data_IF_954919156454
#
_entry.id   IF_954919156454
#
_cell.length_a   1.000
_cell.length_b   1.000
_cell.length_c   1.000
_cell.angle_alpha   90.00
_cell.angle_beta   90.00
_cell.angle_gamma   90.00
#
_symmetry.space_group_name_H-M   'P 1'
#
loop_
_entity.id
_entity.type
_entity.pdbx_description
1 polymer ?
#
# COMPACT_ATOMS: atom_id res chain seq x y z
N UNK A 1 -8.69 -15.06 -12.42
CA UNK A 1 -9.32 -15.57 -13.68
C UNK A 1 -10.38 -15.63 -14.41
N UNK A 2 -10.23 -15.46 -15.40
CA UNK A 2 -11.15 -15.35 -16.84
C UNK A 2 -12.26 -16.57 -16.69
N UNK A 3 -13.71 -15.82 -16.81
CA UNK A 3 -14.99 -16.52 -17.07
C UNK A 3 -14.63 -17.71 -17.80
N UNK A 4 -14.66 -18.10 -19.00
CA UNK A 4 -14.26 -19.22 -19.37
C UNK A 4 -12.93 -20.30 -18.57
N UNK A 5 -12.32 -19.34 -18.01
CA UNK A 5 -11.15 -20.63 -17.12
C UNK A 5 -12.02 -20.99 -15.22
N UNK A 6 -13.12 -20.30 -15.25
CA UNK A 6 -14.13 -20.84 -14.42
C UNK A 6 -14.16 -19.62 -12.85
N UNK A 7 -13.31 -18.45 -13.75
CA UNK A 7 -12.97 -17.24 -12.96
C UNK A 7 -14.19 -16.12 -12.99
N UNK A 8 -14.84 -14.81 -12.06
CA UNK A 8 -15.20 -14.09 -12.03
C UNK A 8 -15.02 -12.89 -13.33
N UNK A 9 -13.99 -13.36 -14.04
CA UNK A 9 -13.45 -11.97 -15.33
C UNK A 9 -13.64 -10.72 -14.97
N UNK A 10 -12.91 -10.46 -13.53
CA UNK A 10 -12.35 -9.44 -13.08
C UNK A 10 -11.47 -8.76 -13.89
N UNK A 11 -10.86 -7.75 -14.16
CA UNK A 11 -10.15 -7.22 -15.09
C UNK A 11 -9.08 -6.75 -14.26
N UNK A 12 -9.34 -6.51 -13.14
CA UNK A 12 -7.86 -6.44 -12.09
C UNK A 12 -7.89 -6.40 -10.62
N UNK A 13 -7.09 -6.87 -10.02
CA UNK A 13 -7.24 -7.13 -7.89
C UNK A 13 -6.55 -5.78 -7.75
N UNK A 14 -7.11 -6.16 -6.16
CA UNK A 14 -5.45 -5.37 -5.25
C UNK A 14 -4.61 -6.49 -5.20
N UNK A 15 -3.47 -5.88 -4.71
CA UNK A 15 -2.47 -6.79 -4.20
C UNK A 15 -1.48 -6.51 -3.35
N UNK A 16 -2.37 -6.88 -2.23
CA UNK A 16 -1.72 -6.55 -0.90
C UNK A 16 -0.34 -6.99 -0.66
N UNK A 17 0.22 -8.33 -1.23
CA UNK A 17 1.38 -8.71 -0.56
C UNK A 17 2.86 -7.33 -1.23
N UNK A 18 2.14 -6.89 -2.30
CA UNK A 18 3.44 -5.94 -2.68
C UNK A 18 3.47 -4.82 -1.61
N UNK A 19 2.06 -4.02 -1.50
CA UNK A 19 2.34 -3.33 0.13
C UNK A 19 2.70 -3.67 1.07
N UNK A 20 2.52 -4.88 1.67
CA UNK A 20 2.94 -5.77 2.82
C UNK A 20 4.66 -5.86 3.09
N UNK A 21 4.85 -6.19 1.21
CA UNK A 21 6.90 -5.93 0.78
C UNK A 21 7.03 -5.07 1.18
N UNK A 22 6.41 -4.09 0.76
CA UNK A 22 7.03 -2.38 0.67
C UNK A 22 6.83 -1.55 1.92
N UNK A 23 5.66 -2.00 2.70
CA UNK A 23 5.55 -1.22 3.98
C UNK A 23 6.48 -2.02 5.19
N UNK A 24 6.56 -2.80 4.86
CA UNK A 24 7.35 -3.60 6.06
C UNK A 24 8.80 -3.53 5.78
N UNK A 25 9.19 -3.50 4.64
CA UNK A 25 10.81 -2.47 4.58
C UNK A 25 10.84 -1.25 5.05
N UNK A 26 9.84 -0.44 4.97
CA UNK A 26 10.03 1.00 4.59
C UNK A 26 10.21 1.58 6.01
N UNK A 27 9.30 0.70 6.60
CA UNK A 27 8.85 1.30 8.28
C UNK A 27 9.69 0.59 9.14
N UNK A 28 9.87 -0.89 8.90
CA UNK A 28 10.36 -1.96 9.78
C UNK A 28 8.83 -2.54 10.46
N UNK A 29 7.90 -2.15 9.99
CA UNK A 29 6.92 -2.90 10.48
C UNK A 29 6.29 -4.55 10.52
N UNK A 30 6.48 -5.10 11.63
CA UNK A 30 6.34 -6.69 11.30
C UNK A 30 4.94 -7.18 11.91
N UNK A 31 4.45 -6.59 12.77
CA UNK A 31 2.55 -7.39 13.45
C UNK A 31 1.32 -7.54 12.60
N UNK A 32 1.14 -8.42 13.20
CA UNK A 32 -0.55 -9.08 12.51
C UNK A 32 0.14 -9.71 10.76
N UNK A 33 -0.55 -9.10 9.65
CA UNK A 33 -0.18 -9.41 8.53
C UNK A 33 0.88 -9.14 7.83
N UNK A 34 1.71 -8.32 8.44
CA UNK A 34 2.93 -7.77 7.68
C UNK A 34 4.20 -8.79 8.61
N UNK A 35 3.98 -10.07 9.01
CA UNK A 35 5.12 -11.17 10.27
C UNK A 35 5.75 -11.66 8.84
N UNK A 36 5.07 -12.01 7.95
CA UNK A 36 6.06 -13.05 6.87
C UNK A 36 7.10 -11.74 6.05
N UNK A 37 6.66 -10.45 5.79
CA UNK A 37 7.07 -9.41 4.65
C UNK A 37 7.83 -9.25 5.61
N UNK A 38 9.33 -8.19 4.44
CA UNK A 38 10.39 -7.30 4.94
C UNK A 38 11.75 -8.01 5.17
N UNK A 39 11.92 -8.92 3.84
CA UNK A 39 12.67 -9.68 3.66
C UNK A 39 13.03 -8.40 2.63
N UNK A 40 14.29 -8.33 1.62
CA UNK A 40 14.49 -8.13 -0.16
C UNK A 40 14.32 -9.01 -0.78
N UNK A 41 14.40 -10.45 -0.48
CA UNK A 41 14.00 -11.83 -0.90
C UNK A 41 12.54 -11.60 -1.00
N UNK A 42 11.15 -11.42 -0.16
CA UNK A 42 10.08 -10.98 0.12
C UNK A 42 9.69 -10.04 -1.17
N UNK A 43 10.57 -8.93 -1.27
CA UNK A 43 10.25 -8.09 -1.79
C UNK A 43 10.25 -8.88 -3.55
N UNK A 44 11.91 -8.90 -3.85
CA UNK A 44 12.06 -9.45 -5.34
C UNK A 44 10.90 -10.38 -5.70
N UNK A 45 10.46 -11.33 -4.62
CA UNK A 45 9.17 -12.33 -4.98
C UNK A 45 8.16 -11.26 -5.36
N UNK A 46 7.92 -10.31 -4.82
CA UNK A 46 6.56 -9.80 -5.33
C UNK A 46 6.67 -8.76 -6.04
N UNK A 47 8.03 -8.10 -6.70
CA UNK A 47 7.84 -7.62 -7.54
C UNK A 47 8.38 -8.29 -9.32
N UNK A 48 8.39 -9.60 -8.74
CA UNK A 48 8.45 -10.10 -10.38
C UNK A 48 6.94 -10.98 -10.12
N UNK A 49 6.14 -11.73 -9.22
CA UNK A 49 5.51 -12.82 -9.25
C UNK A 49 4.26 -12.21 -8.56
N UNK A 50 4.08 -10.80 -8.18
CA UNK A 50 2.97 -10.55 -7.70
C UNK A 50 2.71 -10.78 -5.94
N UNK A 51 2.48 -12.08 -5.89
CA UNK A 51 2.48 -12.48 -4.71
C UNK A 51 3.48 -13.10 -4.08
N UNK A 52 3.70 -12.70 -2.56
CA UNK A 52 4.66 -13.96 -2.01
C UNK A 52 4.09 -15.11 -1.23
N UNK A 53 3.15 -14.44 -1.15
CA UNK A 53 2.28 -16.11 -0.78
C UNK A 53 1.87 -17.12 -1.84
N UNK A 54 3.22 -17.89 -2.77
CA UNK A 54 2.11 -18.87 -3.55
C UNK A 54 2.32 -20.14 -3.07
N UNK A 55 1.82 -20.60 -2.19
CA UNK A 55 1.45 -21.86 -1.68
C UNK A 55 2.58 -22.16 -0.56
N UNK A 56 2.90 -21.36 -0.01
CA UNK A 56 3.70 -21.15 1.15
C UNK A 56 3.13 -21.16 2.44
N UNK A 57 3.38 -21.30 3.50
CA UNK A 57 2.94 -21.11 4.87
C UNK A 57 2.60 -19.34 4.89
N UNK A 58 1.81 -19.38 5.97
CA UNK A 58 1.28 -17.96 6.06
C UNK A 58 1.14 -17.76 8.19
N UNK A 59 1.93 -16.81 8.18
CA UNK A 59 2.04 -16.88 9.77
C UNK A 59 0.72 -16.65 10.18
N UNK A 60 0.35 -15.04 9.51
CA UNK A 60 -0.95 -14.61 9.95
C UNK A 60 -2.06 -15.05 9.51
N UNK A 61 -2.46 -16.37 8.58
CA UNK A 61 -3.36 -17.24 8.05
C UNK A 61 -3.25 -18.33 9.27
N UNK A 62 -2.55 -18.93 9.49
CA UNK A 62 -2.01 -19.96 10.00
C UNK A 62 -2.18 -21.27 9.06
N UNK A 63 -2.05 -20.82 8.00
CA UNK A 63 -2.33 -22.31 6.56
C UNK A 63 -1.00 -21.15 5.59
N UNK A 64 -1.16 -22.75 4.53
CA UNK A 64 -0.45 -22.60 3.18
C UNK A 64 -1.67 -21.26 2.44
N UNK A 65 -0.99 -20.57 1.77
CA UNK A 65 -1.83 -19.68 0.97
C UNK A 65 -0.94 -19.07 -0.34
N UNK A 66 -2.18 -18.51 -1.24
CA UNK A 66 -1.81 -18.09 -2.38
C UNK A 66 -1.52 -19.11 -3.62
N UNK A 67 -1.31 -19.26 -4.20
CA UNK A 67 -0.79 -19.54 -5.81
C UNK A 67 0.00 -18.95 -6.77
N UNK A 68 1.15 -19.61 -7.59
CA UNK A 68 2.05 -18.74 -8.36
C UNK A 68 1.24 -18.52 -9.60
N UNK A 69 1.68 -17.20 -9.58
CA UNK A 69 1.31 -16.01 -11.20
C UNK A 69 1.82 -17.06 -12.19
N UNK A 70 1.29 -17.48 -13.26
CA UNK A 70 2.15 -17.61 -14.54
C UNK A 70 2.22 -16.22 -15.09
N UNK A 71 3.14 -15.75 -15.14
CA UNK A 71 3.97 -14.72 -15.34
C UNK A 71 4.25 -14.28 -16.87
N UNK A 72 4.44 -15.80 -17.78
CA UNK A 72 4.35 -15.37 -19.30
C UNK A 72 2.81 -15.57 -19.83
N UNK A 73 1.53 -15.57 -19.23
CA UNK A 73 0.47 -15.62 -19.23
C UNK A 73 -0.57 -14.44 -18.76
N UNK A 74 0.17 -14.05 -17.57
CA UNK A 74 -0.68 -13.06 -16.45
C UNK A 74 0.73 -11.40 -16.42
N UNK A 75 -0.20 -10.72 -17.31
CA UNK A 75 0.11 -9.44 -17.73
C UNK A 75 -0.01 -8.60 -16.00
N UNK A 76 0.92 -8.05 -16.00
CA UNK A 76 1.19 -6.88 -14.47
C UNK A 76 -0.12 -6.01 -13.94
N UNK A 77 -0.48 -5.22 -15.45
CA UNK A 77 -1.57 -4.42 -15.14
C UNK A 77 -2.57 -5.09 -14.37
N UNK A 78 -2.80 -6.37 -14.39
CA UNK A 78 -4.34 -6.71 -13.76
C UNK A 78 -3.97 -7.01 -12.30
N UNK A 79 -3.10 -6.39 -11.62
CA UNK A 79 -2.61 -6.37 -10.21
C UNK A 79 -2.50 -4.37 -9.93
N UNK A 80 -3.12 -4.29 -8.98
CA UNK A 80 -3.48 -3.09 -8.29
C UNK A 80 -2.20 -2.61 -7.19
N UNK A 81 -1.46 -2.11 -7.29
CA UNK A 81 -0.34 -2.30 -6.54
C UNK A 81 -0.74 -0.87 -5.47
N UNK A 82 -0.27 -0.95 -4.50
CA UNK A 82 -0.29 0.79 -3.98
C UNK A 82 1.02 1.10 -2.65
N UNK A 83 1.25 1.49 -2.22
CA UNK A 83 2.45 1.94 -0.84
C UNK A 83 1.33 2.30 0.21
N UNK A 84 0.22 2.96 0.11
CA UNK A 84 -0.78 2.46 0.98
C UNK A 84 -2.26 3.21 0.80
N UNK A 85 -3.44 2.26 1.14
CA UNK A 85 -4.98 2.99 0.74
C UNK A 85 -5.75 3.26 2.13
N UNK A 86 -7.07 3.70 1.65
CA UNK A 86 -7.65 3.82 2.84
C UNK A 86 -7.77 3.01 4.15
N UNK A 87 -7.48 1.40 3.53
CA UNK A 87 -7.79 0.43 4.96
C UNK A 87 -6.86 0.67 5.57
N UNK A 88 -5.63 0.43 4.87
CA UNK A 88 -4.55 0.39 5.75
C UNK A 88 -4.30 1.46 6.51
N UNK A 89 -4.34 2.83 5.94
CA UNK A 89 -4.33 4.08 6.77
C UNK A 89 -5.59 3.99 7.63
N UNK A 90 -6.77 3.93 7.62
CA UNK A 90 -7.84 3.81 8.23
C UNK A 90 -8.01 2.73 9.26
N UNK A 91 -7.10 1.70 9.13
CA UNK A 91 -7.17 0.83 9.87
C UNK A 91 -5.92 0.86 11.33
N UNK A 92 -5.48 2.61 11.32
CA UNK A 92 -4.60 2.61 12.42
C UNK A 92 -5.36 3.28 13.44
N UNK A 93 -4.75 3.09 14.33
CA UNK A 93 -4.86 3.82 15.74
C UNK A 93 -5.80 5.67 15.40
N UNK A 94 -4.87 6.08 15.06
CA UNK A 94 -4.75 7.41 14.77
C UNK A 94 -4.88 8.17 13.56
N UNK A 95 -5.01 7.00 12.19
CA UNK A 95 -4.93 7.33 11.02
C UNK A 95 -3.53 7.78 10.13
N UNK A 96 -2.43 7.82 10.84
CA UNK A 96 -1.56 8.03 10.32
C UNK A 96 -0.47 7.96 9.15
N UNK A 97 -0.34 7.90 8.05
CA UNK A 97 -0.01 7.96 6.97
C UNK A 97 1.20 7.44 7.01
N UNK A 98 1.87 6.68 5.95
CA UNK A 98 3.60 7.00 5.88
C UNK A 98 4.53 7.92 5.96
N UNK A 99 3.72 9.38 5.47
CA UNK A 99 4.32 10.45 5.81
C UNK A 99 4.61 10.95 7.10
N UNK A 100 3.96 10.26 8.56
CA UNK A 100 3.97 10.37 9.63
C UNK A 100 5.34 9.91 10.44
N UNK A 101 5.68 8.99 9.52
CA UNK A 101 6.65 7.92 10.43
C UNK A 101 7.74 8.00 9.59
N UNK A 102 7.73 8.03 8.07
CA UNK A 102 9.25 7.94 7.20
C UNK A 102 9.79 9.45 6.54
N UNK A 103 11.04 9.39 6.46
CA UNK A 103 11.81 10.64 5.64
C UNK A 103 11.66 10.78 4.62
N UNK A 104 11.55 11.95 4.18
CA UNK A 104 10.90 12.35 2.82
C UNK A 104 11.79 11.62 1.70
N UNK A 105 13.16 11.11 2.10
CA UNK A 105 14.31 9.94 1.14
C UNK A 105 13.23 8.80 1.53
N UNK A 106 12.91 7.92 1.99
CA UNK A 106 12.27 6.93 2.26
C UNK A 106 10.65 6.80 1.44
N UNK A 107 10.24 7.80 1.31
CA UNK A 107 8.52 7.97 0.62
C UNK A 107 8.96 7.79 -1.06
N UNK A 108 10.40 8.91 -1.31
CA UNK A 108 10.67 8.58 -2.46
C UNK A 108 11.21 7.29 -2.86
N UNK A 109 11.52 6.61 -2.55
CA UNK A 109 12.34 5.04 -2.39
C UNK A 109 10.75 4.46 -3.02
N UNK A 110 9.84 4.42 -1.89
CA UNK A 110 8.73 3.55 -2.40
C UNK A 110 7.85 4.07 -2.95
N UNK A 111 8.02 5.36 -3.68
CA UNK A 111 6.63 6.27 -4.36
C UNK A 111 7.97 5.58 -6.52
N UNK A 112 9.56 5.18 -5.98
CA UNK A 112 10.06 4.62 -7.20
C UNK A 112 9.54 3.05 -7.11
N UNK A 113 9.42 3.00 -6.30
CA UNK A 113 9.58 1.29 -6.49
C UNK A 113 7.94 1.05 -7.11
N UNK A 114 7.10 1.45 -6.57
CA UNK A 114 5.74 1.54 -7.02
C UNK A 114 5.56 1.76 -8.03
N UNK A 115 6.07 3.29 -8.65
CA UNK A 115 5.60 3.82 -10.05
C UNK A 115 6.84 3.34 -11.04
N UNK A 116 7.37 2.23 -10.52
CA UNK A 116 8.37 1.78 -11.31
C UNK A 116 8.09 0.56 -11.95
N UNK A 117 7.36 -0.45 -10.72
CA UNK A 117 6.82 -1.61 -10.96
C UNK A 117 5.86 -2.92 -12.19
N UNK A 118 5.81 -3.38 -12.52
CA UNK A 118 5.24 -3.79 -13.53
C UNK A 118 3.65 -3.29 -13.57
N UNK A 119 3.17 -3.40 -12.35
CA UNK A 119 1.87 -3.13 -11.81
C UNK A 119 0.82 -2.00 -12.09
N UNK A 120 -0.25 -1.83 -12.21
CA UNK A 120 -1.11 -0.75 -12.26
C UNK A 120 -0.73 -0.01 -10.81
N UNK A 121 -0.38 1.31 -10.53
CA UNK A 121 0.21 2.10 -9.32
C UNK A 121 -1.46 2.28 -8.97
N UNK A 122 -1.33 2.30 -7.74
CA UNK A 122 -2.95 3.02 -7.31
C UNK A 122 -2.43 4.06 -5.79
N UNK A 123 -2.19 5.44 -6.21
CA UNK A 123 -1.74 6.63 -5.36
C UNK A 123 -3.62 6.66 -4.60
N UNK A 124 -3.44 6.84 -3.28
CA UNK A 124 -3.96 7.52 -2.33
C UNK A 124 -4.16 9.05 -2.31
N UNK A 125 -4.55 9.59 -2.00
CA UNK A 125 -5.09 10.83 -1.69
C UNK A 125 -4.36 11.53 -0.95
N UNK A 126 -3.55 12.48 -1.50
CA UNK A 126 -2.06 13.21 -0.44
C UNK A 126 -1.01 12.62 -0.35
N UNK A 127 -0.67 11.03 -0.81
CA UNK A 127 0.58 10.38 -0.99
C UNK A 127 0.79 11.05 -1.61
N UNK A 128 1.27 11.92 -3.04
CA UNK A 128 1.69 12.05 -3.78
C UNK A 128 2.73 13.57 -3.69
N UNK A 129 2.42 14.34 -2.13
CA UNK A 129 3.03 15.61 -1.95
C UNK A 129 3.46 15.39 -0.18
N UNK A 130 2.94 13.67 0.37
CA UNK A 130 3.15 13.51 1.61
C UNK A 130 2.41 14.32 2.58
N UNK A 131 1.43 14.30 2.45
CA UNK A 131 0.26 14.94 2.90
C UNK A 131 0.85 14.43 4.63
N UNK A 132 0.43 15.75 5.53
CA UNK A 132 0.79 15.59 7.17
C UNK A 132 -0.84 15.21 7.65
N UNK A 133 -2.01 15.67 7.17
CA UNK A 133 -3.10 14.84 7.71
C UNK A 133 -3.48 13.38 7.61
N UNK A 134 -3.54 12.99 8.87
CA UNK A 134 -4.19 11.73 9.49
C UNK A 134 -5.31 11.44 8.21
N UNK A 135 -5.81 10.05 8.01
CA UNK A 135 -7.08 9.36 7.48
C UNK A 135 -7.39 8.45 8.50
N UNK A 136 -8.24 9.53 9.50
CA UNK A 136 -8.67 8.33 11.02
C UNK A 136 -10.07 7.77 10.16
N UNK A 137 -10.80 6.79 10.80
CA UNK A 137 -11.62 5.93 10.57
C UNK A 137 -13.02 6.94 10.98
N UNK A 138 -13.82 7.04 9.97
CA UNK A 138 -15.18 7.69 10.36
C UNK A 138 -16.25 7.75 9.76
N UNK A 139 -17.39 7.68 10.21
CA UNK A 139 -18.42 7.28 9.97
C UNK A 139 -19.75 8.24 10.34
N UNK A 140 -20.79 7.86 10.03
CA UNK A 140 -22.03 8.79 10.31
C UNK A 140 -23.42 7.99 9.96
N UNK A 141 -23.75 7.37 11.47
CA UNK A 141 -24.44 6.63 11.42
C UNK A 141 -25.63 7.38 12.16
N UNK A 142 -26.88 7.84 11.45
CA UNK A 142 -28.20 8.60 11.56
C UNK A 142 -28.35 7.29 12.83
N UNK A 143 -28.71 6.12 13.46
CA UNK A 143 -29.39 5.30 14.75
C UNK A 143 -28.11 5.51 15.64
N UNK A 144 -28.81 6.12 16.80
CA UNK A 144 -27.79 6.33 17.94
C UNK A 144 -27.58 4.81 18.82
N UNK A 145 -28.13 4.01 18.52
CA UNK A 145 -27.86 2.59 18.96
C UNK A 145 -26.04 1.79 17.98
N UNK A 146 -26.27 1.92 17.18
CA UNK A 146 -25.32 1.45 15.67
C UNK A 146 -24.31 2.70 15.95
N UNK A 147 -24.62 3.50 16.34
CA UNK A 147 -23.61 4.94 16.14
C UNK A 147 -22.52 4.40 17.77
N UNK A 148 -23.08 4.43 18.84
CA UNK A 148 -22.63 4.10 20.20
C UNK A 148 -22.07 2.67 20.11
N UNK A 149 -22.29 1.76 19.06
CA UNK A 149 -21.91 0.49 19.02
C UNK A 149 -20.67 0.60 18.14
N UNK A 150 -20.10 1.40 17.56
CA UNK A 150 -19.25 1.83 16.20
C UNK A 150 -18.15 2.57 17.15
N UNK A 151 -18.23 2.98 17.91
CA UNK A 151 -17.47 4.16 18.77
C UNK A 151 -16.83 3.22 19.55
N UNK A 152 -17.90 2.10 20.18
CA UNK A 152 -17.33 1.90 21.15
C UNK A 152 -16.66 0.13 20.52
N UNK A 153 -17.19 -0.24 19.50
CA UNK A 153 -15.93 -1.40 18.87
C UNK A 153 -14.51 -0.90 18.68
N UNK A 154 -14.57 0.40 18.14
CA UNK A 154 -13.76 1.05 17.40
C UNK A 154 -12.65 1.08 18.83
N UNK A 155 -12.71 1.46 20.16
CA UNK A 155 -12.25 1.46 21.21
C UNK A 155 -11.54 0.46 21.67
N UNK A 156 -12.93 -0.84 21.78
CA UNK A 156 -12.01 -2.33 21.90
C UNK A 156 -11.11 -3.08 21.36
N UNK A 157 -11.21 -2.48 19.78
CA UNK A 157 -10.09 -2.94 19.13
C UNK A 157 -8.86 -2.82 19.28
N UNK A 158 -8.44 -1.30 19.54
CA UNK A 158 -7.31 -0.65 19.53
C UNK A 158 -6.50 -0.58 21.30
N UNK A 159 -7.75 -0.67 22.51
CA UNK A 159 -7.39 -1.07 23.83
C UNK A 159 -7.10 -2.48 23.54
N UNK A 160 -7.39 -3.22 22.59
CA UNK A 160 -6.33 -4.85 22.94
C UNK A 160 -5.47 -5.08 22.34
N UNK A 161 -4.52 -3.98 21.88
CA UNK A 161 -3.83 -3.85 20.97
C UNK A 161 -2.55 -2.61 21.84
N UNK A 162 -3.15 -2.77 23.26
CA UNK A 162 -2.17 -1.78 23.75
C UNK A 162 -2.33 -0.16 23.80
N UNK A 163 -3.05 0.05 22.97
CA UNK A 163 -3.44 1.71 22.75
C UNK A 163 -4.56 1.89 24.03
N UNK A 164 -4.33 3.76 24.26
CA UNK A 164 -5.22 4.06 25.26
C UNK A 164 -6.38 4.33 24.46
N UNK A 165 -7.41 4.40 25.09
CA UNK A 165 -9.07 4.08 24.52
C UNK A 165 -9.15 5.68 24.03
N UNK A 166 -8.35 6.74 24.78
CA UNK A 166 -8.75 8.38 24.68
C UNK A 166 -7.98 8.81 23.69
N UNK A 167 -7.11 7.79 22.99
CA UNK A 167 -6.23 8.35 21.81
C UNK A 167 -6.75 7.87 20.52
N UNK A 168 -7.92 6.93 20.80
CA UNK A 168 -8.49 6.56 19.71
C UNK A 168 -9.49 8.12 19.49
N UNK A 169 -9.29 8.07 17.76
CA UNK A 169 -10.43 9.25 18.02
C UNK A 169 -11.82 8.51 16.89
N UNK A 170 -13.11 9.12 18.15
CA UNK A 170 -14.11 8.77 17.65
C UNK A 170 -14.95 8.68 16.41
N UNK A 171 -15.38 7.60 15.55
CA UNK A 171 -15.76 7.65 14.31
C UNK A 171 -16.86 8.54 14.42
N UNK A 172 -17.74 8.55 15.10
CA UNK A 172 -18.64 9.61 14.58
C UNK A 172 -18.92 10.68 15.26
N UNK A 173 -17.63 11.37 15.89
CA UNK A 173 -17.03 13.03 15.91
C UNK A 173 -16.94 13.32 14.79
N UNK A 174 -17.41 14.84 14.48
CA UNK A 174 -17.36 15.33 13.61
C UNK A 174 -16.05 16.05 12.92
N UNK A 175 -15.71 16.01 14.20
CA UNK A 175 -13.77 16.26 14.19
C UNK A 175 -12.99 15.27 13.72
N UNK A 176 -13.39 13.88 13.75
CA UNK A 176 -12.72 12.98 13.08
C UNK A 176 -12.27 13.00 11.36
N UNK A 177 -13.86 13.32 10.99
CA UNK A 177 -13.95 13.74 9.72
C UNK A 177 -13.43 15.07 9.20
N UNK A 178 -13.47 16.06 10.21
CA UNK A 178 -12.59 17.48 9.58
C UNK A 178 -10.96 17.48 9.77
N UNK A 179 -10.62 16.86 10.87
CA UNK A 179 -9.24 16.13 10.65
C UNK A 179 -8.61 15.52 9.51
N UNK A 180 -9.87 14.46 8.98
CA UNK A 180 -9.13 13.78 7.55
C UNK A 180 -9.01 14.58 6.64
N UNK A 181 -9.04 15.60 5.84
CA UNK A 181 -9.43 16.82 5.31
C UNK A 181 -8.17 17.13 4.98
N UNK A 182 -8.35 16.83 3.72
CA UNK A 182 -6.58 16.93 3.17
C UNK A 182 -6.50 18.86 3.35
N UNK A 183 -5.09 19.62 3.11
CA UNK A 183 -4.83 20.49 3.65
C UNK A 183 -4.03 20.67 2.20
N UNK A 184 -4.31 21.91 1.29
CA UNK A 184 -4.19 21.36 -0.12
C UNK A 184 -3.24 22.69 0.23
N UNK A 185 -3.02 23.41 1.07
CA UNK A 185 -1.85 24.21 1.33
C UNK A 185 -0.48 23.82 1.22
N UNK A 186 -0.29 22.89 1.94
CA UNK A 186 1.17 22.16 2.08
C UNK A 186 1.52 21.98 0.84
N UNK A 187 0.79 22.20 -0.26
CA UNK A 187 1.99 21.31 -1.67
C UNK A 187 2.90 22.63 -2.04
N UNK A 188 2.61 23.88 -1.22
CA UNK A 188 3.17 24.93 -1.89
C UNK A 188 4.46 25.23 -1.40
N UNK A 189 4.78 24.19 -0.10
CA UNK A 189 5.84 24.74 0.55
C UNK A 189 6.94 23.09 0.71
N UNK A 190 8.14 23.60 1.33
CA UNK A 190 8.85 22.31 1.30
C UNK A 190 8.50 21.28 2.63
N UNK A 191 8.50 20.11 2.86
CA UNK A 191 9.27 19.20 1.51
C UNK A 191 8.05 18.75 0.74
N UNK A 192 6.69 19.27 0.60
CA UNK A 192 5.47 18.38 0.08
C UNK A 192 5.53 18.79 -1.57
N UNK A 193 6.06 19.96 -1.76
CA UNK A 193 6.52 20.40 -3.34
C UNK A 193 7.07 19.23 -4.02
N UNK A 194 8.46 19.30 -3.23
CA UNK A 194 9.27 18.37 -4.01
C UNK A 194 8.85 17.05 -3.97
N UNK A 195 8.01 16.52 -3.01
CA UNK A 195 7.62 15.42 -2.87
C UNK A 195 6.49 15.18 -4.24
N UNK A 196 5.78 16.28 -4.77
CA UNK A 196 4.51 16.46 -5.91
C UNK A 196 5.49 16.52 -6.68
N UNK A 197 7.04 17.02 -7.19
CA UNK A 197 7.92 16.99 -8.39
C UNK A 197 8.16 15.86 -8.78
N UNK A 198 8.48 15.06 -7.61
CA UNK A 198 8.86 13.79 -7.86
C UNK A 198 7.59 12.76 -8.09
N UNK A 199 6.86 12.77 -7.58
CA UNK A 199 5.55 11.91 -8.67
C UNK A 199 5.50 12.24 -9.78
N UNK A 200 5.65 13.34 -10.21
CA UNK A 200 4.81 13.83 -11.30
C UNK A 200 6.10 13.43 -12.37
N UNK A 201 7.30 13.35 -11.90
CA UNK A 201 8.59 13.31 -12.96
C UNK A 201 8.72 11.70 -13.13
N UNK A 202 8.44 10.59 -12.06
CA UNK A 202 8.21 9.43 -11.94
C UNK A 202 6.90 8.70 -12.29
N UNK A 203 5.75 9.71 -12.92
CA UNK A 203 4.50 9.41 -13.38
C UNK A 203 5.05 9.82 -15.07
N UNK A 204 5.71 10.83 -15.49
CA UNK A 204 6.37 11.69 -17.07
C UNK A 204 7.15 10.07 -17.47
N UNK A 205 8.13 9.75 -16.28
CA UNK A 205 9.18 8.66 -16.66
C UNK A 205 7.97 7.51 -17.05
N UNK A 206 7.00 6.83 -16.12
CA UNK A 206 6.29 5.60 -16.96
C UNK A 206 5.65 5.83 -18.09
N UNK A 207 4.52 6.92 -18.16
CA UNK A 207 4.44 7.10 -19.52
C UNK A 207 4.95 7.14 -20.98
N UNK A 208 6.18 7.73 -20.74
CA UNK A 208 7.22 7.62 -21.81
C UNK A 208 8.48 6.94 -22.04
N UNK A 209 8.89 6.01 -21.18
CA UNK A 209 9.54 4.92 -21.29
C UNK A 209 8.98 3.50 -21.66
N UNK A 210 9.11 3.19 -22.45
CA UNK A 210 8.18 1.97 -22.99
C UNK A 210 8.54 0.74 -22.39
N UNK A 211 9.48 0.45 -21.55
CA UNK A 211 9.63 -0.53 -20.51
C UNK A 211 9.31 -0.44 -19.33
N UNK A 212 8.63 1.09 -19.24
CA UNK A 212 8.18 0.88 -17.77
C UNK A 212 6.86 0.83 -18.15
N UNK A 213 6.22 0.93 -19.07
CA UNK A 213 4.68 0.94 -19.44
C UNK A 213 4.30 -1.00 -19.83
N UNK A 214 5.51 -1.22 -20.34
CA UNK A 214 5.26 -2.69 -20.58
C UNK A 214 4.88 -3.82 -19.48
N UNK A 215 3.52 -4.40 -19.25
CA UNK A 215 3.16 -4.71 -18.23
C UNK A 215 3.22 -6.35 -18.12
N UNK A 216 4.41 -6.96 -19.14
CA UNK A 216 5.01 -8.38 -18.95
C UNK A 216 5.58 -8.72 -18.17
N UNK A 217 5.40 -9.14 -16.85
CA UNK A 217 6.00 -9.96 -15.94
C UNK A 217 7.06 -10.72 -15.72
N UNK A 218 7.25 -11.51 -17.21
CA UNK A 218 8.55 -12.67 -17.65
C UNK A 218 9.51 -11.54 -18.11
N UNK A 219 9.07 -9.70 -18.18
CA UNK A 219 10.25 -9.07 -18.77
C UNK A 219 10.95 -8.39 -17.29
N UNK A 220 10.37 -8.80 -16.55
CA UNK A 220 10.82 -8.10 -14.66
C UNK A 220 11.85 -8.89 -14.47
N UNK A 221 12.82 -8.30 -14.08
CA UNK A 221 14.12 -8.93 -13.39
C UNK A 221 14.84 -8.20 -11.91
N UNK A 222 14.63 -9.06 -10.54
CA UNK A 222 14.73 -8.38 -9.74
C UNK A 222 15.91 -8.85 -8.95
N UNK A 223 16.88 -8.64 -8.81
CA UNK A 223 18.28 -9.11 -7.48
C UNK A 223 18.10 -7.80 -6.76
N UNK A 224 18.83 -8.46 -5.45
CA UNK A 224 19.67 -7.75 -4.44
C UNK A 224 20.08 -8.23 -3.64
N UNK A 225 21.27 -7.40 -3.12
CA UNK A 225 22.04 -7.64 -2.19
C UNK A 225 21.73 -7.25 -0.55
N UNK A 226 22.86 -7.40 0.36
CA UNK A 226 22.01 -7.10 1.75
C UNK A 226 21.23 -5.76 2.18
N UNK A 227 21.70 -4.74 1.24
CA UNK A 227 21.03 -3.26 1.41
C UNK A 227 20.30 -2.43 0.20
N UNK A 228 20.17 -3.46 -0.83
CA UNK A 228 20.07 -2.64 -2.24
C UNK A 228 19.07 -4.12 -3.09
N UNK A 229 18.53 -3.32 -3.97
CA UNK A 229 17.59 -4.00 -4.65
C UNK A 229 17.60 -3.15 -6.18
N UNK A 230 17.78 -3.68 -7.07
CA UNK A 230 17.46 -3.43 -8.98
C UNK A 230 17.19 -4.30 -9.13
N UNK A 231 16.15 -3.37 -10.27
CA UNK A 231 15.17 -4.08 -10.69
C UNK A 231 15.10 -3.85 -12.38
N UNK A 232 15.49 -4.95 -13.29
CA UNK A 232 14.99 -4.47 -14.26
C UNK A 232 14.01 -4.66 -15.02
N UNK A 233 13.37 -3.62 -16.14
CA UNK A 233 12.91 -3.60 -17.06
C UNK A 233 13.01 -3.72 -18.34
N UNK A 234 12.06 -4.21 -19.00
CA UNK A 234 12.30 -4.68 -20.22
C UNK A 234 13.57 -5.64 -20.34
N UNK A 235 14.07 -6.31 -21.87
CA UNK A 235 14.90 -7.12 -22.11
C UNK A 235 15.14 -6.63 -23.96
N UNK A 236 16.51 -6.92 -23.99
CA UNK A 236 16.63 -7.37 -25.74
C UNK A 236 15.49 -8.09 -26.19
#
# INVERSE_FOLDING_TARGET
TPREAGGMGLAAQWDDDVHHALHALLTGERQGYYSDFGSLDCLAAVLTGAFYHAGTWSSFRGRRHGRTVDRARMPGHRFVAFLQNHDQIGNRAVGDRLSASLSPRMLRVGATLLLTAPFTPMLFMGEEWAASTPWQYFTSHPEPELAAAVSAGRRREFAAHGWSTDDVPDPQAPSTFENSKLDWDEVKASPHREMLATYRELIRLRKTVPDLSDPRLSRVEVWHGDRHVAMRRGGC
#
